data_IF_931336569767
#
_entry.id   IF_931336569767
#
_cell.length_a   1.000
_cell.length_b   1.000
_cell.length_c   1.000
_cell.angle_alpha   90.00
_cell.angle_beta   90.00
_cell.angle_gamma   90.00
#
_symmetry.space_group_name_H-M   'P 1'
#
loop_
_entity.id
_entity.type
_entity.pdbx_description
1 polymer ?
#
# COMPACT_ATOMS: atom_id res chain seq x y z
N UNK A 1 34.24 16.52 35.60
CA UNK A 1 33.25 17.50 35.25
C UNK A 1 32.59 17.36 34.25
N UNK A 2 31.29 16.22 34.54
CA UNK A 2 30.29 16.30 34.05
C UNK A 2 29.85 16.43 32.49
N UNK A 3 29.81 15.49 32.01
CA UNK A 3 29.10 14.80 30.52
C UNK A 3 27.67 15.98 31.13
N UNK A 4 27.03 16.98 30.19
CA UNK A 4 25.87 17.23 30.09
C UNK A 4 24.60 16.32 30.78
N UNK A 5 24.13 15.71 31.21
CA UNK A 5 22.78 15.11 31.17
C UNK A 5 21.93 15.07 29.93
N UNK A 6 22.10 14.30 28.83
CA UNK A 6 20.55 13.77 28.17
C UNK A 6 19.27 14.03 28.72
N UNK A 7 18.73 14.86 28.87
CA UNK A 7 17.42 14.97 29.21
C UNK A 7 16.64 13.46 28.82
N UNK A 8 16.04 13.19 29.27
CA UNK A 8 14.85 11.53 29.17
C UNK A 8 14.10 11.91 27.78
N UNK A 9 14.37 11.79 26.38
CA UNK A 9 13.46 11.80 25.50
C UNK A 9 12.09 11.31 25.81
N UNK A 10 10.84 12.52 26.29
CA UNK A 10 9.79 12.39 26.41
C UNK A 10 9.27 10.96 25.44
N UNK A 11 8.53 9.76 25.71
CA UNK A 11 7.80 8.77 25.06
C UNK A 11 7.43 9.16 24.27
N UNK A 12 6.85 8.72 22.89
CA UNK A 12 6.18 9.73 21.88
C UNK A 12 4.65 9.14 22.33
N UNK A 13 4.20 10.07 22.47
CA UNK A 13 2.53 9.92 22.62
C UNK A 13 2.18 9.06 21.86
N UNK A 14 1.42 8.05 21.95
CA UNK A 14 0.37 7.41 20.74
C UNK A 14 -0.68 8.86 20.43
N UNK A 15 -0.63 9.44 19.57
CA UNK A 15 -1.60 10.35 19.21
C UNK A 15 -2.66 9.46 18.48
N UNK A 16 -3.60 9.61 19.20
CA UNK A 16 -4.99 9.05 18.98
C UNK A 16 -5.67 9.60 17.68
N UNK A 17 -5.86 8.90 17.11
CA UNK A 17 -6.25 9.30 15.23
C UNK A 17 -7.80 9.83 15.55
N UNK A 18 -7.77 11.19 15.72
CA UNK A 18 -8.62 12.14 15.72
C UNK A 18 -10.10 11.73 14.96
N UNK A 19 -10.89 11.95 14.74
CA UNK A 19 -12.02 11.50 14.09
C UNK A 19 -12.43 11.89 12.90
N UNK A 20 -11.78 13.21 12.70
CA UNK A 20 -11.90 13.70 11.63
C UNK A 20 -10.81 12.73 10.11
N UNK A 21 -9.88 12.00 10.66
CA UNK A 21 -9.06 10.66 10.09
C UNK A 21 -10.51 9.67 9.71
N UNK A 22 -10.53 9.46 10.49
CA UNK A 22 -11.69 8.34 10.22
C UNK A 22 -12.80 8.88 9.91
N UNK A 23 -13.22 9.75 9.24
CA UNK A 23 -14.11 10.75 8.44
C UNK A 23 -13.47 10.53 7.00
N UNK A 24 -12.01 11.28 6.88
CA UNK A 24 -11.54 11.37 5.95
C UNK A 24 -11.16 9.34 5.20
N UNK A 25 -10.60 8.39 5.99
CA UNK A 25 -11.27 6.94 5.94
C UNK A 25 -12.34 6.79 5.08
N UNK A 26 -13.23 6.97 5.97
CA UNK A 26 -14.49 6.53 4.95
C UNK A 26 -14.94 6.98 3.98
N UNK A 27 -14.65 8.28 3.86
CA UNK A 27 -14.78 9.02 2.21
C UNK A 27 -13.68 8.50 0.96
N UNK A 28 -12.63 7.84 1.77
CA UNK A 28 -11.62 7.48 0.63
C UNK A 28 -12.42 5.94 0.53
N UNK A 29 -12.84 5.46 1.34
CA UNK A 29 -13.47 3.89 1.08
C UNK A 29 -14.61 3.84 -0.25
N UNK A 30 -15.70 5.35 0.23
CA UNK A 30 -17.03 5.42 -0.49
C UNK A 30 -16.29 5.80 -2.24
N UNK A 31 -15.20 6.66 -2.14
CA UNK A 31 -14.49 7.00 -3.27
C UNK A 31 -14.34 6.08 -4.41
N UNK A 32 -13.26 4.85 -3.46
CA UNK A 32 -12.72 4.05 -4.57
C UNK A 32 -13.54 2.95 -4.88
N UNK A 33 -14.90 3.01 -3.71
CA UNK A 33 -15.47 1.73 -3.91
C UNK A 33 -16.34 1.49 -5.22
N UNK A 34 -17.21 2.60 -5.75
CA UNK A 34 -17.67 2.31 -7.06
C UNK A 34 -18.75 2.24 -6.88
N UNK A 35 -19.52 2.43 -5.54
CA UNK A 35 -20.93 2.01 -5.04
C UNK A 35 -21.60 3.19 -6.16
N UNK A 36 -21.04 4.62 -6.20
CA UNK A 36 -21.73 5.26 -6.70
C UNK A 36 -21.65 5.61 -8.30
N UNK A 37 -20.81 4.52 -8.91
CA UNK A 37 -20.52 4.85 -10.60
C UNK A 37 -22.18 4.76 -11.32
N UNK A 38 -23.06 4.14 -11.20
CA UNK A 38 -24.26 3.77 -11.65
C UNK A 38 -25.52 4.29 -10.50
N UNK A 39 -25.72 5.78 -10.05
CA UNK A 39 -26.43 5.79 -9.41
C UNK A 39 -27.93 6.17 -10.18
N UNK A 40 -28.98 5.75 -9.69
CA UNK A 40 -30.59 6.20 -10.66
C UNK A 40 -30.66 7.95 -10.92
N UNK A 41 -31.19 8.19 -11.91
CA UNK A 41 -31.30 9.60 -12.00
C UNK A 41 -31.27 10.97 -10.91
N UNK A 42 -32.16 10.40 -9.86
CA UNK A 42 -32.47 10.85 -8.29
C UNK A 42 -31.29 11.48 -7.64
N UNK A 43 -29.89 10.49 -7.77
CA UNK A 43 -29.01 10.28 -7.25
C UNK A 43 -27.77 10.40 -7.76
N UNK A 44 -27.60 11.01 -9.02
CA UNK A 44 -26.44 10.93 -10.12
C UNK A 44 -25.74 12.09 -9.53
N UNK A 45 -26.19 13.17 -8.69
CA UNK A 45 -25.08 14.00 -8.51
C UNK A 45 -24.34 13.18 -7.00
N UNK A 46 -24.19 12.10 -6.47
CA UNK A 46 -23.72 11.17 -5.96
C UNK A 46 -22.61 10.26 -6.41
N UNK A 47 -22.35 10.68 -7.73
CA UNK A 47 -21.63 10.04 -8.34
C UNK A 47 -20.46 10.60 -8.52
N UNK A 48 -20.40 12.22 -8.39
CA UNK A 48 -19.70 13.06 -7.77
C UNK A 48 -18.50 12.77 -6.63
N UNK A 49 -19.03 11.52 -5.77
CA UNK A 49 -17.89 10.60 -4.78
C UNK A 49 -17.66 9.59 -5.56
N UNK A 50 -17.74 9.10 -6.77
CA UNK A 50 -17.08 8.29 -7.11
C UNK A 50 -16.17 8.18 -7.99
N UNK A 51 -14.93 7.43 -8.05
CA UNK A 51 -13.81 7.10 -8.80
C UNK A 51 -13.55 7.19 -10.23
N UNK A 52 -14.70 6.42 -10.64
CA UNK A 52 -14.79 6.01 -12.04
C UNK A 52 -16.02 7.24 -12.79
N UNK A 53 -16.70 7.96 -12.07
CA UNK A 53 -17.48 8.85 -12.50
C UNK A 53 -16.22 10.11 -12.62
N UNK A 54 -15.38 10.38 -11.56
CA UNK A 54 -14.61 11.42 -12.06
C UNK A 54 -13.37 11.39 -12.88
N UNK A 55 -13.12 10.29 -12.75
CA UNK A 55 -12.08 9.94 -14.44
C UNK A 55 -12.58 9.98 -15.38
N UNK A 56 -13.88 9.81 -15.87
CA UNK A 56 -14.92 10.04 -17.25
C UNK A 56 -13.86 9.02 -18.11
N UNK A 57 -14.80 9.22 -18.90
CA UNK A 57 -14.49 8.47 -20.55
C UNK A 57 -12.84 9.05 -21.06
N UNK A 58 -11.98 8.93 -21.00
CA UNK A 58 -10.46 9.27 -21.93
C UNK A 58 -10.87 8.79 -23.20
N UNK A 59 -10.19 9.21 -23.61
CA UNK A 59 -9.95 8.28 -25.40
C UNK A 59 -11.53 7.97 -26.48
N UNK A 60 -12.45 8.25 -26.36
CA UNK A 60 -13.60 7.52 -26.89
C UNK A 60 -13.47 9.02 -28.27
N UNK A 61 -13.72 7.77 -29.34
CA UNK A 61 -13.25 8.45 -30.60
C UNK A 61 -14.80 8.63 -30.72
N UNK A 62 -15.38 9.73 -31.13
CA UNK A 62 -16.46 10.56 -31.40
C UNK A 62 -17.04 9.81 -32.68
N UNK A 63 -18.50 8.92 -32.71
CA UNK A 63 -18.73 8.13 -33.85
C UNK A 63 -18.51 6.62 -34.01
N UNK A 64 -17.68 6.34 -33.26
CA UNK A 64 -16.86 4.78 -33.10
C UNK A 64 -17.12 4.11 -32.25
N UNK A 65 -17.12 2.64 -32.12
CA UNK A 65 -17.61 1.91 -30.59
C UNK A 65 -16.06 1.82 -29.90
N UNK A 66 -15.29 2.29 -30.08
CA UNK A 66 -13.87 2.45 -29.33
C UNK A 66 -13.34 3.90 -28.74
N UNK A 67 -12.26 3.00 -28.29
CA UNK A 67 -11.28 4.35 -27.86
C UNK A 67 -9.78 4.35 -28.70
N UNK A 68 -8.87 5.38 -28.82
CA UNK A 68 -8.31 5.63 -29.57
C UNK A 68 -6.75 4.34 -29.17
N UNK A 69 -7.23 3.64 -28.25
CA UNK A 69 -6.67 2.03 -28.36
C UNK A 69 -6.83 1.10 -29.50
N UNK A 70 -7.91 1.34 -29.77
CA UNK A 70 -8.08 0.66 -31.10
C UNK A 70 -8.74 -0.56 -31.04
N UNK A 71 -9.21 -1.39 -31.84
CA UNK A 71 -9.57 -3.01 -31.74
C UNK A 71 -8.90 -3.72 -32.74
N UNK A 72 -8.33 -4.96 -32.05
CA UNK A 72 -7.64 -6.23 -32.91
C UNK A 72 -6.17 -5.90 -33.25
N UNK A 73 -5.65 -4.83 -31.99
CA UNK A 73 -3.85 -4.99 -32.59
C UNK A 73 -3.14 -5.31 -31.02
N UNK A 74 -2.69 -6.55 -30.93
CA UNK A 74 -1.71 -6.65 -29.78
C UNK A 74 -0.12 -6.38 -30.14
N UNK A 75 0.13 -5.53 -30.04
CA UNK A 75 1.24 -4.74 -30.51
C UNK A 75 2.36 -3.68 -29.42
N UNK A 76 3.43 -3.80 -29.90
CA UNK A 76 3.72 -2.60 -28.43
C UNK A 76 3.39 -0.92 -28.58
N UNK A 77 2.79 -0.61 -29.93
CA UNK A 77 2.15 0.51 -29.93
C UNK A 77 0.67 0.52 -29.28
N UNK A 78 -0.20 -0.73 -29.43
CA UNK A 78 -1.25 -1.09 -28.67
C UNK A 78 -1.08 -0.79 -27.27
N UNK A 79 -0.02 -1.81 -26.68
CA UNK A 79 0.57 -1.88 -25.10
C UNK A 79 0.44 0.07 -24.93
N UNK A 80 1.16 0.93 -25.36
CA UNK A 80 1.78 2.12 -25.38
C UNK A 80 0.51 2.83 -25.18
N UNK A 81 -0.65 2.79 -26.35
CA UNK A 81 -1.96 3.54 -26.04
C UNK A 81 -2.89 3.15 -24.96
N UNK A 82 -2.65 1.74 -24.55
CA UNK A 82 -3.20 1.60 -23.32
C UNK A 82 -2.32 2.15 -22.16
N UNK A 83 -0.86 2.32 -22.14
CA UNK A 83 -0.94 2.73 -21.04
C UNK A 83 -1.28 4.30 -20.87
N UNK A 84 -1.03 4.94 -22.50
CA UNK A 84 -1.41 6.47 -22.00
C UNK A 84 -3.21 6.21 -21.61
N UNK A 85 -3.78 5.68 -21.93
CA UNK A 85 -5.18 5.87 -21.35
C UNK A 85 -5.34 5.39 -19.55
N UNK A 86 -3.91 4.92 -18.91
CA UNK A 86 -4.47 4.94 -17.60
C UNK A 86 -3.46 6.06 -17.09
N UNK A 87 -2.90 7.12 -17.83
CA UNK A 87 -2.72 7.86 -16.69
C UNK A 87 -3.37 8.80 -16.10
N UNK A 88 -4.79 9.32 -16.66
CA UNK A 88 -5.22 10.00 -15.86
C UNK A 88 -6.28 9.93 -14.86
N UNK A 89 -6.45 8.50 -15.01
CA UNK A 89 -6.38 7.46 -14.01
C UNK A 89 -5.59 7.36 -12.93
N UNK A 90 -4.36 7.37 -13.13
CA UNK A 90 -3.38 7.13 -11.83
C UNK A 90 -3.17 8.46 -11.36
N UNK A 91 -3.00 9.74 -11.76
CA UNK A 91 -2.49 11.06 -12.00
C UNK A 91 -4.14 11.20 -10.98
N UNK A 92 -5.42 11.06 -11.05
CA UNK A 92 -6.48 11.67 -10.01
C UNK A 92 -6.34 10.85 -8.65
N UNK A 93 -6.08 9.21 -9.02
CA UNK A 93 -6.44 8.56 -7.76
C UNK A 93 -5.24 9.01 -7.05
N UNK A 94 -4.05 9.25 -7.38
CA UNK A 94 -2.54 10.14 -6.50
C UNK A 94 -2.84 11.43 -5.80
N UNK A 95 -3.53 12.00 -6.88
CA UNK A 95 -3.77 13.27 -5.84
C UNK A 95 -4.81 13.12 -4.69
N UNK A 96 -5.94 12.25 -4.99
CA UNK A 96 -7.09 12.34 -3.74
C UNK A 96 -6.26 11.79 -2.94
N UNK A 97 -4.92 10.35 -2.91
CA UNK A 97 -4.39 10.17 -1.80
C UNK A 97 -3.80 11.18 -1.40
N UNK A 98 -3.35 11.98 -1.75
CA UNK A 98 -2.65 12.92 -1.14
C UNK A 98 -3.39 13.75 -0.51
N UNK A 99 -4.48 14.54 -0.78
CA UNK A 99 -5.65 15.21 -0.20
C UNK A 99 -5.92 13.83 1.43
N UNK A 100 -6.01 12.84 0.84
CA UNK A 100 -7.03 12.15 1.80
C UNK A 100 -5.93 11.55 3.08
N UNK A 101 -4.37 11.63 2.71
CA UNK A 101 -3.43 11.51 3.46
C UNK A 101 -3.47 12.76 4.31
N UNK A 102 -3.30 14.00 3.71
CA UNK A 102 -3.15 15.10 4.97
C UNK A 102 -4.10 15.38 5.76
N UNK A 103 -5.61 14.65 5.36
CA UNK A 103 -6.40 14.55 6.56
C UNK A 103 -6.24 13.35 7.95
N UNK A 104 -5.29 12.56 7.18
CA UNK A 104 -4.64 11.81 8.51
C UNK A 104 -5.42 10.30 7.80
N UNK A 105 -6.30 9.85 6.97
CA UNK A 105 -6.85 8.85 6.62
C UNK A 105 -5.73 7.65 6.97
N UNK A 106 -4.58 8.10 5.76
CA UNK A 106 -3.58 6.58 6.30
C UNK A 106 -3.59 6.65 7.39
N UNK A 107 -3.35 7.36 8.23
CA UNK A 107 -3.21 7.24 9.40
C UNK A 107 -4.24 6.68 10.41
N UNK A 108 -5.36 6.57 10.16
CA UNK A 108 -6.50 6.09 10.69
C UNK A 108 -6.63 4.71 10.16
N UNK A 109 -6.48 3.99 9.03
CA UNK A 109 -5.97 3.17 7.92
C UNK A 109 -4.98 1.99 8.70
N UNK A 110 -3.87 2.89 9.00
CA UNK A 110 -2.88 2.32 10.23
C UNK A 110 -3.55 1.74 10.88
N UNK A 111 -4.20 2.26 11.82
CA UNK A 111 -4.78 1.86 13.33
C UNK A 111 -5.78 0.39 12.55
N UNK A 112 -6.84 0.78 12.03
CA UNK A 112 -7.34 -0.24 11.42
C UNK A 112 -6.42 -1.50 11.19
N UNK A 113 -5.82 -1.64 10.50
CA UNK A 113 -4.15 -2.74 10.02
C UNK A 113 -4.05 -3.46 11.07
N UNK A 114 -3.70 -2.31 12.57
CA UNK A 114 -3.10 -2.78 13.72
C UNK A 114 -3.72 -4.05 14.28
N UNK A 115 -4.79 -4.51 14.61
CA UNK A 115 -5.01 -5.76 14.38
C UNK A 115 -5.33 -7.10 13.49
N UNK A 116 -4.72 -6.59 12.47
CA UNK A 116 -4.42 -7.93 11.48
C UNK A 116 -2.94 -8.11 11.14
N UNK A 117 -2.22 -6.80 12.13
CA UNK A 117 -0.55 -6.91 11.21
C UNK A 117 0.09 -7.15 12.87
N UNK A 118 -0.46 -7.05 14.05
CA UNK A 118 0.16 -7.49 15.34
C UNK A 118 -0.04 -8.92 15.28
N UNK A 119 -1.17 -9.56 15.11
CA UNK A 119 -1.25 -11.38 15.37
C UNK A 119 -0.34 -11.92 14.01
N UNK A 120 -0.02 -11.17 12.85
CA UNK A 120 0.80 -12.23 11.76
C UNK A 120 2.01 -12.00 11.97
N UNK A 121 2.55 -10.64 12.15
CA UNK A 121 4.02 -10.12 12.45
C UNK A 121 4.43 -9.72 13.28
N UNK A 122 3.77 -9.36 14.50
CA UNK A 122 3.79 -8.91 15.64
C UNK A 122 4.18 -7.12 15.78
N UNK A 123 4.16 -6.95 14.27
CA UNK A 123 4.52 -5.27 14.88
C UNK A 123 3.16 -4.32 14.52
N UNK A 124 3.29 -3.34 15.49
CA UNK A 124 2.44 -2.15 14.86
C UNK A 124 2.04 -1.90 14.00
N UNK A 125 0.52 -1.17 13.78
CA UNK A 125 -0.13 -1.10 12.35
C UNK A 125 0.27 0.30 11.80
N UNK A 126 1.39 1.04 12.44
CA UNK A 126 1.44 2.32 11.57
C UNK A 126 3.11 2.22 11.10
N UNK A 127 3.87 0.61 11.09
CA UNK A 127 4.27 -0.20 10.37
C UNK A 127 4.09 -0.70 8.81
N UNK A 128 2.30 -0.76 8.94
CA UNK A 128 1.63 -0.58 7.80
C UNK A 128 1.67 0.57 6.66
N UNK A 129 2.51 1.69 6.66
CA UNK A 129 2.59 2.11 5.66
C UNK A 129 4.22 1.60 4.76
N UNK A 130 4.93 1.39 5.71
CA UNK A 130 6.11 1.11 5.34
C UNK A 130 5.54 -0.68 4.54
N UNK A 131 5.42 -0.78 4.92
CA UNK A 131 4.61 -2.59 4.24
C UNK A 131 4.21 -2.48 2.95
N UNK A 132 3.40 -1.30 2.67
CA UNK A 132 2.49 -0.88 1.77
C UNK A 132 3.48 -0.34 0.62
N UNK A 133 4.65 0.52 1.60
CA UNK A 133 5.22 1.37 0.18
C UNK A 133 6.51 0.32 -0.58
N UNK A 134 6.57 -0.66 0.64
CA UNK A 134 7.68 -1.78 0.19
C UNK A 134 6.73 -2.96 -0.92
N UNK A 135 5.95 -2.86 -1.46
CA UNK A 135 4.86 -3.51 -1.81
C UNK A 135 5.01 -3.34 -3.61
N UNK A 136 5.53 -1.57 -3.36
CA UNK A 136 5.33 -0.78 -4.82
C UNK A 136 7.22 -0.42 -5.18
N UNK A 137 7.80 -0.15 -3.91
CA UNK A 137 8.94 0.23 -4.00
C UNK A 137 10.12 -0.63 -2.57
N UNK A 138 10.74 -1.28 -2.96
CA UNK A 138 12.02 -1.61 -1.58
C UNK A 138 12.46 -0.80 -1.06
N UNK A 139 13.22 -0.07 -1.60
CA UNK A 139 14.11 1.01 -1.55
C UNK A 139 13.09 2.12 -0.65
N UNK A 140 11.72 2.20 -0.60
CA UNK A 140 11.05 3.18 -0.26
C UNK A 140 10.84 2.57 1.07
N UNK A 141 9.96 1.29 1.24
CA UNK A 141 9.88 0.51 2.60
C UNK A 141 10.42 0.46 3.27
N UNK A 142 12.01 0.25 3.12
CA UNK A 142 13.38 0.18 3.35
C UNK A 142 13.84 1.60 4.39
N UNK A 143 13.30 2.43 3.64
CA UNK A 143 13.55 4.35 4.10
C UNK A 143 12.43 4.82 5.55
N UNK A 144 11.44 4.08 5.43
CA UNK A 144 10.34 4.39 6.45
C UNK A 144 10.59 3.74 7.26
N UNK A 145 10.88 2.30 7.27
CA UNK A 145 11.42 0.80 7.97
C UNK A 145 12.36 2.09 8.95
N UNK A 146 13.68 2.30 8.72
CA UNK A 146 14.91 2.57 8.88
C UNK A 146 14.02 3.96 9.98
N UNK A 147 13.69 5.13 9.38
CA UNK A 147 12.69 6.20 10.18
C UNK A 147 12.47 5.84 10.96
N UNK A 148 11.34 4.75 11.20
CA UNK A 148 10.63 4.22 12.27
C UNK A 148 11.72 3.85 13.50
N UNK A 149 12.76 3.28 13.62
CA UNK A 149 13.86 2.88 13.89
C UNK A 149 14.65 3.83 14.66
N UNK A 150 15.03 5.40 13.76
CA UNK A 150 15.23 6.01 14.56
C UNK A 150 14.40 7.18 15.19
N UNK A 151 13.56 6.81 14.80
CA UNK A 151 12.53 7.39 15.70
C UNK A 151 12.42 6.86 17.34
N UNK A 152 12.77 5.57 17.37
CA UNK A 152 12.17 4.88 18.59
C UNK A 152 11.11 4.20 18.65
N UNK A 153 10.31 4.30 17.46
CA UNK A 153 9.32 3.82 17.28
C UNK A 153 8.79 2.16 17.50
N UNK A 154 9.97 1.98 16.49
CA UNK A 154 9.94 0.12 16.56
C UNK A 154 11.50 -0.54 17.39
N UNK A 155 10.84 -1.21 17.77
CA UNK A 155 12.19 -2.01 18.78
C UNK A 155 13.19 -2.95 17.71
N UNK A 156 14.22 -3.02 18.05
CA UNK A 156 14.94 -3.80 16.83
C UNK A 156 14.47 -5.13 16.59
N UNK A 157 13.53 -5.79 17.42
CA UNK A 157 12.75 -7.16 16.78
C UNK A 157 11.70 -7.02 16.07
N UNK A 158 11.22 -6.21 15.78
CA UNK A 158 9.71 -5.02 15.12
C UNK A 158 10.90 -4.83 13.61
N UNK A 159 11.98 -4.18 13.90
CA UNK A 159 12.93 -4.13 12.32
C UNK A 159 13.31 -5.34 11.82
N UNK A 160 13.81 -6.23 12.64
CA UNK A 160 14.50 -7.73 12.17
C UNK A 160 13.01 -8.38 11.23
N UNK A 161 11.72 -7.98 11.90
CA UNK A 161 10.87 -8.90 11.44
C UNK A 161 10.04 -8.28 10.11
N UNK A 162 10.39 -7.04 10.01
CA UNK A 162 9.94 -5.99 8.90
C UNK A 162 10.72 -6.38 7.99
N UNK A 163 11.94 -6.23 8.10
CA UNK A 163 13.32 -6.51 7.04
C UNK A 163 13.11 -7.83 6.47
N UNK A 164 12.89 -9.00 7.40
CA UNK A 164 12.52 -10.23 6.42
C UNK A 164 11.17 -10.05 5.74
N UNK A 165 10.50 -9.97 5.98
CA UNK A 165 9.11 -8.93 5.23
C UNK A 165 9.30 -8.28 3.92
N UNK A 166 10.32 -7.41 4.05
CA UNK A 166 10.24 -6.77 2.54
C UNK A 166 11.53 -7.65 1.70
N UNK A 167 12.20 -7.96 2.75
CA UNK A 167 13.15 -8.91 2.11
C UNK A 167 12.78 -9.77 0.94
N UNK A 168 11.81 -10.82 1.62
CA UNK A 168 10.72 -11.87 1.13
C UNK A 168 10.14 -10.83 0.16
N UNK A 169 10.28 -11.27 -1.56
CA UNK A 169 9.06 -11.36 -2.77
C UNK A 169 9.14 -9.98 -2.97
N UNK A 170 9.67 -8.77 -2.19
CA UNK A 170 9.60 -7.14 -3.15
C UNK A 170 9.74 -7.21 -4.67
N UNK A 171 10.98 -7.56 -4.74
CA UNK A 171 12.21 -7.51 -5.84
C UNK A 171 10.94 -8.45 -6.66
N UNK A 172 10.46 -9.69 -6.26
CA UNK A 172 9.30 -10.59 -7.24
C UNK A 172 8.16 -10.05 -7.62
N UNK A 173 7.51 -9.33 -6.76
CA UNK A 173 6.19 -8.07 -7.21
C UNK A 173 6.82 -7.38 -8.29
N UNK A 174 7.75 -6.47 -8.18
CA UNK A 174 8.12 -5.71 -8.37
C UNK A 174 9.05 -6.07 -10.07
N UNK A 175 9.38 -7.32 -10.27
CA UNK A 175 10.21 -7.51 -11.37
C UNK A 175 8.40 -8.35 -12.08
N UNK A 176 7.66 -8.62 -11.42
CA UNK A 176 6.03 -9.73 -11.83
C UNK A 176 5.40 -8.72 -12.57
N UNK A 177 5.02 -7.08 -11.73
CA UNK A 177 4.52 -6.12 -12.39
C UNK A 177 5.29 -5.53 -14.07
N UNK A 178 6.70 -5.38 -13.66
CA UNK A 178 7.61 -4.33 -14.45
C UNK A 178 8.19 -5.39 -15.49
N UNK A 179 8.54 -6.54 -15.72
CA UNK A 179 9.12 -7.74 -16.49
C UNK A 179 8.17 -8.33 -17.34
N UNK A 180 7.09 -8.73 -16.25
CA UNK A 180 6.35 -10.15 -16.57
C UNK A 180 5.27 -10.01 -16.80
N UNK A 181 4.73 -8.39 -17.07
CA UNK A 181 3.44 -7.86 -17.32
C UNK A 181 3.41 -8.02 -19.08
N UNK A 182 4.72 -7.51 -19.68
CA UNK A 182 4.57 -8.10 -21.04
C UNK A 182 4.47 -9.67 -21.54
N UNK A 183 4.07 -10.39 -20.51
CA UNK A 183 4.20 -11.75 -20.98
C UNK A 183 2.64 -12.41 -20.71
N UNK A 184 2.06 -11.33 -19.75
CA UNK A 184 0.78 -11.87 -18.95
C UNK A 184 -0.05 -12.34 -20.69
N UNK A 185 0.00 -12.13 -21.53
CA UNK A 185 -1.24 -12.83 -22.47
C UNK A 185 -0.65 -14.70 -22.59
N UNK A 186 0.61 -14.54 -22.39
CA UNK A 186 1.08 -16.05 -22.31
C UNK A 186 0.83 -17.03 -21.55
N UNK A 187 -0.19 -16.66 -20.08
CA UNK A 187 -0.21 -16.78 -19.15
C UNK A 187 -1.06 -18.06 -18.94
N UNK A 188 -1.14 -19.44 -19.01
CA UNK A 188 -2.13 -20.62 -18.34
C UNK A 188 -2.83 -20.17 -17.46
N UNK A 189 -2.30 -19.60 -16.50
CA UNK A 189 -3.17 -18.99 -15.14
C UNK A 189 -3.57 -17.75 -14.98
N UNK A 190 -4.54 -17.31 -14.02
CA UNK A 190 -4.89 -16.07 -13.68
C UNK A 190 -3.71 -15.29 -13.31
N UNK A 191 -3.59 -14.43 -13.88
CA UNK A 191 -2.36 -13.02 -13.59
C UNK A 191 -2.59 -12.65 -11.96
N UNK A 192 -3.02 -12.44 -11.18
CA UNK A 192 -3.56 -12.43 -9.77
C UNK A 192 -3.23 -14.04 -9.40
N UNK A 193 -2.68 -15.28 -9.71
CA UNK A 193 -2.06 -16.34 -9.20
C UNK A 193 -1.23 -16.29 -8.29
N UNK A 194 -0.32 -16.04 -9.55
CA UNK A 194 1.47 -15.92 -8.74
C UNK A 194 1.64 -14.53 -7.47
N UNK A 195 0.65 -13.50 -7.68
CA UNK A 195 0.95 -12.27 -7.04
C UNK A 195 0.09 -12.75 -5.28
N UNK A 196 -0.42 -13.57 -5.71
CA UNK A 196 -1.54 -14.23 -4.13
C UNK A 196 -0.30 -15.21 -3.44
N UNK A 197 0.05 -15.90 -4.37
CA UNK A 197 1.26 -16.71 -3.44
C UNK A 197 2.57 -16.01 -3.21
N UNK A 198 3.54 -14.76 -3.84
CA UNK A 198 3.98 -14.22 -3.49
C UNK A 198 4.04 -13.39 -1.87
N UNK A 199 2.42 -12.92 -2.13
CA UNK A 199 1.76 -11.83 -0.85
C UNK A 199 1.66 -13.08 0.34
N UNK A 200 1.19 -14.43 0.16
CA UNK A 200 1.13 -15.20 1.32
C UNK A 200 2.71 -15.74 1.52
N UNK A 201 3.67 -15.99 0.87
CA UNK A 201 5.03 -16.37 1.06
C UNK A 201 5.14 -15.29 1.97
N UNK A 202 5.53 -13.85 1.54
CA UNK A 202 5.81 -12.55 2.52
C UNK A 202 5.70 -12.79 3.82
N UNK A 203 4.37 -12.64 4.28
CA UNK A 203 3.80 -12.96 5.64
C UNK A 203 4.30 -14.56 6.40
N UNK A 204 4.40 -15.71 5.42
CA UNK A 204 4.98 -16.27 6.07
C UNK A 204 6.54 -16.48 6.35
N UNK A 205 6.98 -15.55 5.94
CA UNK A 205 8.43 -15.47 5.54
C UNK A 205 8.84 -14.71 6.96
N UNK A 206 7.68 -13.04 6.85
CA UNK A 206 8.32 -12.70 7.85
C UNK A 206 7.62 -13.18 9.84
N UNK A 207 6.33 -14.26 9.40
CA UNK A 207 5.50 -14.82 10.69
C UNK A 207 6.97 -16.19 11.25
N UNK A 208 7.59 -16.55 10.46
CA UNK A 208 8.90 -17.41 10.34
C UNK A 208 9.85 -16.70 11.54
N UNK A 209 10.29 -15.96 11.05
CA UNK A 209 11.37 -14.73 11.73
C UNK A 209 10.98 -14.29 12.84
N UNK A 210 9.67 -13.89 12.87
CA UNK A 210 9.00 -13.53 13.74
C UNK A 210 9.36 -14.97 15.24
N UNK A 211 8.92 -16.30 14.66
CA UNK A 211 8.80 -16.92 15.89
C UNK A 211 10.34 -17.44 16.10
N UNK A 212 11.49 -17.64 15.50
CA UNK A 212 12.72 -17.98 15.39
C UNK A 212 13.29 -16.59 16.39
N UNK A 213 12.74 -15.44 16.45
CA UNK A 213 13.38 -14.34 17.04
C UNK A 213 12.90 -14.55 18.36
N UNK A 214 11.20 -15.40 19.07
CA UNK A 214 10.93 -15.41 19.78
C UNK A 214 11.44 -16.49 20.34
N UNK A 215 12.03 -17.93 19.99
CA UNK A 215 12.01 -18.82 20.69
C UNK A 215 13.41 -19.34 20.77
N UNK A 216 14.37 -18.69 19.37
CA UNK A 216 16.00 -19.44 19.55
C UNK A 216 16.58 -17.89 20.02
N UNK A 217 16.21 -16.88 19.24
CA UNK A 217 17.12 -15.34 19.86
C UNK A 217 16.40 -14.54 20.84
N UNK A 218 15.69 -15.03 22.11
CA UNK A 218 14.63 -14.53 23.06
C UNK A 218 15.90 -13.77 23.24
N UNK A 219 16.61 -14.41 24.19
CA UNK A 219 17.95 -13.95 25.00
C UNK A 219 18.07 -12.50 24.67
N UNK A 220 18.76 -12.03 23.12
CA UNK A 220 19.07 -11.60 22.65
C UNK A 220 18.23 -10.35 22.71
N UNK A 221 17.05 -10.24 22.55
CA UNK A 221 15.93 -9.23 22.76
C UNK A 221 14.98 -9.12 23.96
N UNK A 222 15.40 -9.77 25.39
CA UNK A 222 15.02 -9.39 26.37
C UNK A 222 15.19 -8.19 26.84
N UNK A 223 16.69 -7.09 26.91
CA UNK A 223 16.74 -5.82 27.36
C UNK A 223 16.06 -4.67 26.19
N UNK A 224 15.38 -5.28 25.35
CA UNK A 224 15.08 -4.35 24.12
C UNK A 224 13.38 -3.43 24.25
N UNK A 225 13.18 -3.66 25.67
CA UNK A 225 11.81 -3.21 25.75
C UNK A 225 11.38 -1.50 25.80
#
# INVERSE_FOLDING_TARGET
MTDPQASPASAPKHEKVGIGAYIALLLAIVIFSGVFYKMPEAYKWLGAFDFTTLIGKYGTIAGANGNFVGTGGDSARGGFLFALSLFPGVMLAMGLIEVLSHYGALRAAQVLMTPLLKPLLGVPGYTGLALITDLQSTDGGAALTRALYDEKRITRKNLVTICAWQYAGAGCISNYYTTVSALFSLFLCPVWGPMVIILVLKFVGGALIRTVLSTIYRKDFENDR
#
